data_IF_457390384615
#
_entry.id   IF_457390384615
#
_cell.length_a   1.000
_cell.length_b   1.000
_cell.length_c   1.000
_cell.angle_alpha   90.00
_cell.angle_beta   90.00
_cell.angle_gamma   90.00
#
_symmetry.space_group_name_H-M   'P 1'
#
loop_
_entity.id
_entity.type
_entity.pdbx_description
1 polymer ?
#
# COMPACT_ATOMS: atom_id res chain seq x y z
N UNK A 1 0.66 18.54 -13.45
CA UNK A 1 1.36 18.44 -12.47
C UNK A 1 0.66 17.27 -11.97
N UNK A 2 1.03 15.92 -11.72
CA UNK A 2 0.00 14.69 -11.06
C UNK A 2 0.41 15.44 -9.21
N UNK A 3 -1.18 15.84 -9.08
CA UNK A 3 -1.18 15.60 -7.31
C UNK A 3 -0.42 14.78 -6.62
N UNK A 4 0.62 14.90 -6.30
CA UNK A 4 0.80 13.72 -5.06
C UNK A 4 0.29 13.14 -4.15
N UNK A 5 -0.79 12.43 -4.09
CA UNK A 5 -1.71 12.46 -2.40
C UNK A 5 -0.24 12.76 -1.49
N UNK A 6 -0.62 13.90 -0.16
CA UNK A 6 0.47 13.75 0.95
C UNK A 6 0.29 12.12 1.82
N UNK A 7 0.82 11.67 1.94
CA UNK A 7 1.18 10.43 2.76
C UNK A 7 0.44 10.73 3.87
N UNK A 8 -0.65 10.02 4.02
CA UNK A 8 -1.41 10.07 5.20
C UNK A 8 -1.51 8.55 6.02
N UNK A 9 -0.34 8.20 6.93
CA UNK A 9 -0.44 7.17 8.26
C UNK A 9 -2.26 6.21 8.43
N UNK A 10 -2.46 6.71 8.60
CA UNK A 10 -4.57 5.96 9.06
C UNK A 10 -4.88 5.58 7.57
N UNK A 11 -4.82 6.56 6.62
CA UNK A 11 -5.01 5.83 5.34
C UNK A 11 -4.37 5.13 4.60
N UNK A 12 -3.19 4.85 4.70
CA UNK A 12 -1.83 3.84 4.39
C UNK A 12 -2.24 2.35 5.06
N UNK A 13 -2.75 2.34 6.72
CA UNK A 13 -2.81 1.73 7.25
C UNK A 13 -4.07 0.70 6.97
N UNK A 14 -5.27 1.41 6.51
CA UNK A 14 -6.16 1.21 6.11
C UNK A 14 -6.34 0.49 4.75
N UNK A 15 -6.01 1.23 4.27
CA UNK A 15 -5.37 0.01 2.86
C UNK A 15 -4.73 -0.93 3.08
N UNK A 16 -3.69 -0.93 4.30
CA UNK A 16 -3.10 -2.19 3.91
C UNK A 16 -4.31 -3.11 4.23
N UNK A 17 -4.97 -2.63 5.29
CA UNK A 17 -6.18 -3.95 5.44
C UNK A 17 -7.07 -4.01 4.71
N UNK A 18 -7.65 -3.24 3.48
CA UNK A 18 -8.45 -3.26 2.85
C UNK A 18 -7.76 -4.44 1.70
N UNK A 19 -6.45 -4.69 1.55
CA UNK A 19 -5.67 -5.52 0.72
C UNK A 19 -5.91 -6.37 1.23
N UNK A 20 -5.74 -6.77 2.59
CA UNK A 20 -5.51 -8.28 2.80
C UNK A 20 -6.60 -8.97 3.04
N UNK A 21 -8.31 -7.89 3.58
CA UNK A 21 -9.43 -8.30 3.54
C UNK A 21 -9.69 -8.79 1.96
N UNK A 22 -9.46 -8.40 0.84
CA UNK A 22 -9.10 -8.83 -0.66
C UNK A 22 -8.63 -10.18 -0.77
N UNK A 23 -7.35 -10.03 -0.06
CA UNK A 23 -6.48 -11.57 -0.40
C UNK A 23 -7.28 -12.76 0.29
N UNK A 24 -7.79 -12.75 1.46
CA UNK A 24 -8.65 -13.62 1.73
C UNK A 24 -10.05 -13.71 1.41
N UNK A 25 -10.93 -12.85 0.86
CA UNK A 25 -12.00 -13.32 0.16
C UNK A 25 -11.25 -14.09 -1.08
N UNK A 26 -10.71 -14.01 -2.15
CA UNK A 26 -10.20 -14.15 -2.86
C UNK A 26 -9.15 -15.98 -2.60
N UNK A 27 -8.96 -16.00 -1.45
CA UNK A 27 -8.20 -17.42 -1.35
C UNK A 27 -9.50 -18.18 -0.82
N UNK A 28 -10.59 -17.69 -0.24
CA UNK A 28 -12.22 -18.62 0.28
C UNK A 28 -12.52 -18.62 -1.07
N UNK A 29 -12.34 -18.32 -2.03
CA UNK A 29 -13.47 -18.76 -3.34
C UNK A 29 -12.86 -19.60 -4.49
N UNK A 30 -11.54 -20.09 -3.65
CA UNK A 30 -10.88 -20.90 -4.67
C UNK A 30 -10.60 -20.84 -6.33
N UNK A 31 -10.68 -19.41 -7.00
CA UNK A 31 -10.28 -18.69 -7.87
C UNK A 31 -9.14 -19.57 -8.81
N UNK A 32 -9.08 -20.43 -9.70
CA UNK A 32 -8.12 -20.86 -9.88
C UNK A 32 -6.89 -19.77 -10.44
N UNK A 33 -6.75 -18.42 -10.88
CA UNK A 33 -6.74 -17.27 -10.98
C UNK A 33 -6.17 -16.48 -10.32
N UNK A 34 -5.72 -16.44 -8.72
CA UNK A 34 -5.24 -15.94 -7.83
C UNK A 34 -3.96 -15.70 -7.91
N UNK A 35 -3.28 -15.96 -8.59
CA UNK A 35 -1.68 -14.98 -8.79
C UNK A 35 -1.86 -13.67 -9.89
N UNK A 36 -2.42 -13.47 -10.32
CA UNK A 36 -2.79 -12.16 -11.13
C UNK A 36 -3.30 -11.36 -9.80
N UNK A 37 -4.30 -11.89 -9.02
CA UNK A 37 -4.92 -10.80 -8.30
C UNK A 37 -3.47 -10.36 -7.11
N UNK A 38 -2.74 -11.41 -6.91
CA UNK A 38 -1.84 -11.70 -5.56
C UNK A 38 -0.69 -10.40 -6.27
N UNK A 39 -0.09 -10.70 -7.82
CA UNK A 39 0.59 -9.85 -7.99
C UNK A 39 0.19 -8.18 -7.86
N UNK A 40 -1.42 -7.88 -8.07
CA UNK A 40 -1.65 -6.84 -8.36
C UNK A 40 -1.54 -6.23 -6.69
N UNK A 41 -1.96 -6.89 -5.61
CA UNK A 41 -2.66 -6.51 -3.88
C UNK A 41 -0.62 -6.32 -3.64
N UNK A 42 0.00 -7.47 -3.72
CA UNK A 42 1.66 -6.91 -3.99
C UNK A 42 2.12 -5.57 -4.39
N UNK A 43 2.01 -5.33 -5.63
CA UNK A 43 2.28 -3.49 -6.03
C UNK A 43 1.69 -2.51 -5.48
N UNK A 44 0.52 -2.85 -5.18
CA UNK A 44 -0.33 -1.83 -4.37
C UNK A 44 0.40 -1.73 -2.75
N UNK A 45 0.60 -2.79 -2.41
CA UNK A 45 1.30 -2.85 -0.71
C UNK A 45 2.79 -2.25 -1.08
N UNK A 46 3.38 -2.70 -2.16
CA UNK A 46 4.32 -2.07 -2.38
C UNK A 46 4.49 -0.63 -2.43
N UNK A 47 3.43 -0.10 -3.30
CA UNK A 47 3.29 1.14 -3.62
C UNK A 47 3.15 2.08 -2.53
N UNK A 48 2.29 1.37 -1.46
CA UNK A 48 1.73 2.27 -0.09
C UNK A 48 3.17 2.20 0.76
N UNK A 49 4.34 1.31 0.61
CA UNK A 49 5.40 1.23 1.62
C UNK A 49 6.24 2.05 1.09
N UNK A 50 6.40 2.44 -0.20
CA UNK A 50 6.84 3.33 -0.97
C UNK A 50 6.75 4.86 -0.62
N UNK A 51 5.84 4.87 -0.63
CA UNK A 51 5.32 6.48 0.10
C UNK A 51 5.18 6.64 1.22
N UNK A 52 5.49 5.73 2.04
CA UNK A 52 5.90 5.72 3.78
C UNK A 52 7.29 5.95 3.94
N UNK A 53 8.21 5.20 2.98
CA UNK A 53 9.69 5.69 3.11
C UNK A 53 10.16 6.65 2.62
N UNK A 54 9.50 7.53 1.60
CA UNK A 54 9.49 8.49 1.01
C UNK A 54 9.05 9.73 2.07
N UNK A 55 7.85 9.52 2.63
CA UNK A 55 7.83 10.64 4.05
C UNK A 55 8.52 10.40 4.93
N UNK A 56 8.87 9.50 5.58
CA UNK A 56 9.83 9.51 6.67
C UNK A 56 10.90 10.29 6.08
N UNK A 57 11.80 9.87 5.11
CA UNK A 57 12.92 10.22 4.16
C UNK A 57 12.95 12.10 4.41
N UNK A 58 11.61 12.50 4.31
CA UNK A 58 11.41 13.92 3.81
C UNK A 58 11.22 14.29 5.16
N UNK A 59 10.42 13.84 6.31
CA UNK A 59 10.21 14.09 7.54
C UNK A 59 11.59 13.79 8.48
N UNK A 60 12.64 13.21 8.18
CA UNK A 60 13.68 12.97 8.88
C UNK A 60 14.98 13.73 8.99
N UNK A 61 14.58 14.52 7.18
CA UNK A 61 15.52 15.56 6.55
C UNK A 61 14.85 16.99 6.94
N UNK A 62 13.89 16.86 7.29
CA UNK A 62 13.19 18.44 7.66
C UNK A 62 13.35 18.67 9.01
N UNK A 63 13.87 17.68 9.98
CA UNK A 63 14.26 17.45 11.63
C UNK A 63 15.74 17.32 11.59
N UNK A 64 16.54 18.01 10.74
CA UNK A 64 17.96 17.68 11.00
C UNK A 64 17.89 19.12 10.63
N UNK A 65 17.58 20.10 10.21
CA UNK A 65 17.75 21.58 9.56
C UNK A 65 17.56 22.67 10.94
#
# INVERSE_FOLDING_TARGET
MYETIHYDPEFAQKAREYLRQLEEMFEAEQQQNCQELRNVLLYLNNLITTHCVRYHEVVDGENLV
#
